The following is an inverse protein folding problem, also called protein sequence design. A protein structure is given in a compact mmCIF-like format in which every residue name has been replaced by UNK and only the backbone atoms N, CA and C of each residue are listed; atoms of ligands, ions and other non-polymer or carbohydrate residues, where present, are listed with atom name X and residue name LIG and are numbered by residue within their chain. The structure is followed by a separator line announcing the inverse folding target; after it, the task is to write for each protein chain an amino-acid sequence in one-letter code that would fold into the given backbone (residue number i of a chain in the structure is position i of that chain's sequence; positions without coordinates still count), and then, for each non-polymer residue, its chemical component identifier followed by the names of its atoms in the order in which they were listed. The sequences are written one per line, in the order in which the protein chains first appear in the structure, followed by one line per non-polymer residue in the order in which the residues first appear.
data_IF_138669456767
#
_entry.id   IF_138669456767
#
_cell.length_a   1.000
_cell.length_b   1.000
_cell.length_c   1.000
_cell.angle_alpha   90.00
_cell.angle_beta   90.00
_cell.angle_gamma   90.00
#
_symmetry.space_group_name_H-M   'P 1'
#
loop_
_entity.id
_entity.type
_entity.pdbx_description
1 polymer ?
#
# COMPACT_ATOMS: atom_id res chain seq x y z
N UNK A 1 38.66 39.82 10.89
CA UNK A 1 38.65 38.23 10.87
C UNK A 1 37.44 38.52 11.15
N UNK A 2 36.69 37.80 9.75
CA UNK A 2 35.24 37.70 9.51
C UNK A 2 34.56 36.32 9.96
N UNK A 3 34.12 36.04 10.87
CA UNK A 3 33.42 34.67 11.02
C UNK A 3 32.01 34.41 10.53
N UNK A 4 31.65 33.28 9.83
CA UNK A 4 31.18 33.32 8.60
C UNK A 4 30.22 32.10 9.97
N UNK A 5 29.12 32.09 10.24
CA UNK A 5 28.30 31.16 10.47
C UNK A 5 27.50 30.39 9.77
N UNK A 6 27.98 29.41 9.26
CA UNK A 6 27.11 28.73 8.20
C UNK A 6 25.64 28.06 9.14
N UNK A 7 24.92 28.43 9.42
CA UNK A 7 23.26 27.98 9.82
C UNK A 7 23.09 26.45 9.26
N UNK A 8 23.42 25.54 9.24
CA UNK A 8 22.59 23.99 8.75
C UNK A 8 21.11 24.09 9.41
N UNK A 9 20.59 24.22 9.11
CA UNK A 9 18.85 24.16 8.60
C UNK A 9 18.74 22.70 8.71
N UNK A 10 18.56 21.77 9.41
CA UNK A 10 18.13 20.02 9.27
C UNK A 10 16.96 20.16 8.92
N UNK A 11 16.43 19.97 7.76
CA UNK A 11 14.88 19.73 7.34
C UNK A 11 14.97 18.22 8.24
N UNK A 12 13.27 18.69 8.83
CA UNK A 12 13.00 17.61 9.41
C UNK A 12 12.20 16.73 8.17
N UNK A 13 12.78 15.66 8.14
CA UNK A 13 11.72 14.90 6.52
C UNK A 13 10.83 14.37 7.51
N UNK A 14 9.28 15.09 7.16
CA UNK A 14 8.03 14.28 7.55
C UNK A 14 7.88 12.87 7.51
N UNK A 15 8.22 11.79 8.93
CA UNK A 15 8.33 10.38 8.42
C UNK A 15 6.86 9.87 8.73
N UNK A 16 5.77 9.98 7.83
CA UNK A 16 4.82 9.63 7.74
C UNK A 16 4.87 7.61 7.69
N UNK A 17 4.44 7.32 8.87
CA UNK A 17 4.02 6.25 9.18
C UNK A 17 3.36 5.57 9.17
N UNK A 18 2.44 5.71 8.27
CA UNK A 18 0.63 5.20 7.64
C UNK A 18 0.28 3.74 7.48
N UNK A 19 -0.14 3.14 8.48
CA UNK A 19 -0.54 1.55 8.49
C UNK A 19 -1.77 1.01 8.22
N UNK A 20 -1.65 0.34 6.91
CA UNK A 20 -3.29 0.13 6.38
C UNK A 20 -3.02 -0.61 5.13
N UNK A 21 -4.16 -1.56 4.74
CA UNK A 21 -4.51 -2.04 3.63
C UNK A 21 -5.83 -2.55 3.38
N UNK A 22 -6.21 -2.58 2.17
CA UNK A 22 -7.07 -3.13 1.46
C UNK A 22 -7.51 -4.86 2.42
N UNK A 23 -8.56 -5.04 2.73
CA UNK A 23 -8.90 -5.90 3.47
C UNK A 23 -10.03 -7.03 2.66
N UNK A 24 -10.79 -6.03 2.11
CA UNK A 24 -11.65 -6.23 1.41
C UNK A 24 -12.31 -5.65 0.18
N UNK A 25 -12.65 -6.36 -0.55
CA UNK A 25 -13.32 -5.79 -2.01
C UNK A 25 -14.52 -5.72 -2.46
N UNK A 26 -15.58 -4.87 -2.82
CA UNK A 26 -16.45 -5.51 -3.24
C UNK A 26 -16.72 -5.08 -4.99
N UNK A 27 -16.94 -6.23 -5.05
CA UNK A 27 -17.03 -5.81 -7.20
C UNK A 27 -18.80 -6.86 -7.37
N UNK A 28 -19.14 -5.05 -7.02
CA UNK A 28 -20.99 -5.28 -7.36
C UNK A 28 -21.24 -5.72 -6.29
N UNK A 29 -22.38 -6.47 -5.81
CA UNK A 29 -22.65 -7.72 -4.65
C UNK A 29 -21.87 -8.59 -3.99
N UNK A 30 -20.57 -8.72 -4.63
CA UNK A 30 -19.37 -9.83 -4.00
C UNK A 30 -18.91 -9.21 -3.39
N UNK A 31 -18.78 -9.98 -2.07
CA UNK A 31 -17.66 -9.69 -0.90
C UNK A 31 -15.87 -10.50 -1.01
N UNK A 32 -15.09 -10.20 -1.87
CA UNK A 32 -13.62 -10.60 -1.73
C UNK A 32 -12.59 -10.28 -0.80
N UNK A 33 -12.32 -11.12 0.08
CA UNK A 33 -11.00 -11.33 0.78
C UNK A 33 -9.75 -10.72 -0.11
N UNK A 34 -9.01 -9.31 0.58
CA UNK A 34 -7.98 -9.57 -0.38
C UNK A 34 -6.50 -10.57 0.76
N UNK A 35 -5.53 -10.13 0.15
CA UNK A 35 -4.05 -10.57 0.78
C UNK A 35 -3.99 -9.93 2.13
N UNK A 36 -4.22 -11.10 3.10
CA UNK A 36 -3.49 -10.36 4.87
C UNK A 36 -2.51 -10.99 5.15
N UNK A 37 -1.54 -9.94 5.01
CA UNK A 37 -0.06 -10.10 5.67
C UNK A 37 0.70 -11.02 6.81
N UNK A 38 -0.56 -10.76 7.55
CA UNK A 38 -0.29 -11.46 8.97
C UNK A 38 -1.29 -12.65 8.81
N UNK A 39 -2.13 -13.13 8.16
CA UNK A 39 -2.53 -14.34 7.86
C UNK A 39 -2.58 -15.81 6.89
N UNK A 40 -2.58 -14.58 5.84
CA UNK A 40 -2.10 -15.83 4.31
C UNK A 40 -0.69 -16.17 4.33
N UNK A 41 0.19 -15.77 4.88
CA UNK A 41 1.45 -16.58 4.57
C UNK A 41 1.62 -17.81 5.39
N UNK A 42 0.88 -18.01 6.32
CA UNK A 42 0.99 -19.32 6.89
C UNK A 42 0.46 -20.39 5.90
N UNK A 43 -0.44 -20.09 5.10
CA UNK A 43 -0.86 -21.69 4.33
C UNK A 43 -1.40 -20.89 2.83
N UNK A 44 -1.36 -21.84 2.08
CA UNK A 44 -1.79 -21.80 0.83
C UNK A 44 -3.26 -21.24 0.92
N UNK A 45 -2.99 -20.05 0.19
CA UNK A 45 -4.18 -19.36 -0.78
C UNK A 45 -4.53 -18.62 -2.24
N UNK A 46 -5.44 -18.63 -2.47
CA UNK A 46 -5.91 -18.04 -3.63
C UNK A 46 -6.20 -16.60 -3.28
N UNK A 47 -6.06 -15.59 -3.84
CA UNK A 47 -6.13 -14.36 -3.86
C UNK A 47 -5.99 -13.57 -5.17
N UNK A 48 -6.87 -12.64 -5.12
CA UNK A 48 -7.07 -11.70 -6.59
C UNK A 48 -6.11 -10.87 -6.47
N UNK A 49 -5.77 -10.02 -5.20
CA UNK A 49 -4.66 -9.47 -4.97
C UNK A 49 -2.85 -10.08 -4.66
N UNK A 50 -2.36 -8.96 -5.41
CA UNK A 50 -0.59 -9.21 -4.74
C UNK A 50 -0.16 -9.25 -3.47
N UNK A 51 0.49 -10.32 -3.52
CA UNK A 51 0.98 -10.34 -1.98
C UNK A 51 1.65 -9.18 -1.48
N UNK A 52 1.47 -8.31 -0.28
CA UNK A 52 2.74 -7.81 0.05
C UNK A 52 3.35 -8.17 1.61
N UNK A 53 4.15 -7.27 2.18
CA UNK A 53 5.10 -7.95 3.27
C UNK A 53 4.25 -7.85 4.80
N UNK A 54 3.82 -6.22 4.94
CA UNK A 54 3.17 -5.78 6.11
C UNK A 54 2.25 -4.46 5.87
N UNK A 55 1.65 -4.21 6.62
CA UNK A 55 0.88 -2.86 6.51
C UNK A 55 1.63 -1.52 6.16
N UNK A 56 2.77 -1.38 6.60
CA UNK A 56 3.52 -0.36 6.40
C UNK A 56 3.72 0.28 4.98
N UNK A 57 4.21 1.31 4.81
CA UNK A 57 4.26 2.23 3.65
C UNK A 57 5.34 1.73 3.06
N UNK A 58 5.81 2.28 1.49
CA UNK A 58 7.10 2.18 0.96
C UNK A 58 7.88 2.85 1.08
N UNK A 59 9.04 2.65 1.69
CA UNK A 59 9.74 3.97 2.90
C UNK A 59 10.74 4.29 1.69
N UNK A 60 11.47 3.84 0.85
CA UNK A 60 12.24 4.84 -0.75
C UNK A 60 12.38 6.19 -0.82
N UNK A 61 11.13 6.81 -0.49
CA UNK A 61 11.04 7.91 -0.36
C UNK A 61 11.17 8.59 -1.54
N UNK A 62 12.13 8.22 -3.06
CA UNK A 62 12.61 8.64 -4.01
C UNK A 62 11.88 7.77 -4.64
N UNK A 63 10.82 6.77 -4.44
CA UNK A 63 10.61 5.56 -5.89
C UNK A 63 11.59 5.30 -6.40
N UNK A 64 12.71 4.65 -6.18
CA UNK A 64 13.84 4.40 -7.01
C UNK A 64 13.49 2.84 -7.01
N UNK A 65 12.77 2.51 -6.18
CA UNK A 65 12.52 0.56 -6.74
C UNK A 65 11.08 0.25 -7.18
N UNK A 66 11.16 -0.87 -7.21
CA UNK A 66 9.46 -1.35 -7.96
C UNK A 66 8.65 -1.89 -7.05
N UNK A 67 8.94 -1.39 -5.39
CA UNK A 67 8.00 -1.48 -4.98
C UNK A 67 6.57 -0.66 -4.84
N UNK A 68 7.35 0.84 -5.29
CA UNK A 68 6.02 1.56 -5.48
C UNK A 68 5.09 1.19 -6.19
N UNK A 69 5.32 -0.03 -7.09
CA UNK A 69 4.01 -0.75 -7.76
C UNK A 69 2.73 -1.31 -7.33
N UNK A 70 3.53 -2.13 -6.29
CA UNK A 70 2.30 -2.94 -5.90
C UNK A 70 2.65 -3.75 -4.30
N UNK A 71 3.31 -2.75 -3.84
CA UNK A 71 3.98 -2.69 -2.33
C UNK A 71 4.95 -3.54 -2.01
N UNK A 72 6.11 -3.49 -0.94
CA UNK A 72 6.89 -4.30 -0.89
C UNK A 72 6.32 -5.72 -0.60
N UNK A 73 7.28 -6.73 -1.21
CA UNK A 73 7.05 -8.53 -0.78
C UNK A 73 7.80 -8.52 -0.14
N UNK A 74 7.33 -9.71 0.59
CA UNK A 74 8.18 -10.92 1.78
C UNK A 74 9.74 -11.45 1.10
N UNK A 75 9.79 -11.74 -0.14
CA UNK A 75 11.23 -12.07 -1.31
C UNK A 75 11.64 -11.39 -2.31
N UNK A 76 10.01 -11.08 -3.38
CA UNK A 76 10.32 -10.60 -3.95
C UNK A 76 9.70 -9.67 -4.49
N UNK A 77 9.20 -8.29 -4.80
CA UNK A 77 8.48 -6.97 -5.27
C UNK A 77 7.32 -7.26 -6.38
N UNK A 78 5.94 -6.94 -6.19
CA UNK A 78 5.14 -7.24 -7.18
C UNK A 78 4.76 -8.75 -7.70
N UNK A 79 4.98 -9.85 -7.04
CA UNK A 79 4.26 -11.13 -7.44
C UNK A 79 2.91 -11.20 -7.59
N UNK A 80 3.13 -11.54 -9.08
CA UNK A 80 1.57 -11.99 -8.95
C UNK A 80 0.76 -12.67 -8.49
N UNK A 81 -0.91 -12.40 -8.49
CA UNK A 81 -1.99 -12.77 -7.69
C UNK A 81 -2.06 -14.36 -8.31
N UNK A 82 -2.72 -15.29 -8.00
CA UNK A 82 -3.05 -16.64 -8.34
C UNK A 82 -4.28 -16.56 -9.05
N UNK A 83 -5.18 -15.52 -8.59
CA UNK A 83 -6.45 -15.99 -9.82
C UNK A 83 -6.59 -14.02 -9.74
N UNK A 84 -7.95 -14.02 -10.91
CA UNK A 84 -8.24 -12.70 -11.27
C UNK A 84 -9.77 -12.42 -10.94
N UNK A 85 -10.54 -11.99 -11.20
CA UNK A 85 -11.99 -11.32 -11.13
C UNK A 85 -12.44 -10.47 -12.12
N UNK A 86 -13.72 -10.90 -12.30
CA UNK A 86 -13.94 -10.27 -13.86
C UNK A 86 -15.30 -9.52 -13.50
N UNK A 87 -14.85 -8.39 -13.57
CA UNK A 87 -15.95 -6.95 -13.45
C UNK A 87 -16.02 -6.52 -14.42
N UNK A 88 -17.86 -6.02 -15.26
CA UNK A 88 -18.27 -5.11 -16.72
C UNK A 88 -17.30 -3.65 -15.92
N UNK A 89 -17.41 -3.50 -16.98
CA UNK A 89 -16.85 -1.92 -17.44
C UNK A 89 -18.08 -0.89 -16.86
N UNK A 90 -17.11 -0.01 -16.42
CA UNK A 90 -18.23 0.89 -15.89
C UNK A 90 -19.10 0.60 -14.38
N UNK A 91 -18.75 -0.44 -13.57
CA UNK A 91 -18.75 -1.00 -12.46
C UNK A 91 -17.94 -0.14 -11.60
N UNK A 92 -19.47 -0.27 -9.99
CA UNK A 92 -18.51 0.23 -9.04
C UNK A 92 -17.24 -0.84 -8.35
N UNK A 93 -15.83 -0.45 -7.96
CA UNK A 93 -15.38 -1.20 -6.86
C UNK A 93 -15.09 -0.88 -5.95
N UNK A 94 -15.73 -1.38 -4.62
CA UNK A 94 -15.07 -0.37 -3.46
C UNK A 94 -14.23 -1.34 -2.68
N UNK A 95 -13.23 -0.10 -2.22
CA UNK A 95 -12.10 -0.72 -1.70
C UNK A 95 -12.06 -0.48 -0.15
N UNK A 96 -12.27 -2.06 0.85
CA UNK A 96 -12.42 -1.51 1.96
C UNK A 96 -11.22 -1.61 3.06
N UNK A 97 -10.58 -0.77 3.90
CA UNK A 97 -9.30 -0.54 3.93
C UNK A 97 -9.47 -1.42 5.75
N UNK A 98 -8.56 -1.34 6.18
CA UNK A 98 -8.32 -1.69 7.82
C UNK A 98 -8.90 -0.28 8.44
N UNK A 99 -8.72 -0.33 9.38
CA UNK A 99 -9.15 1.31 10.51
C UNK A 99 -7.80 2.30 9.72
N UNK A 100 -8.56 3.30 9.16
CA UNK A 100 -7.42 4.29 8.76
C UNK A 100 -7.81 5.59 9.97
N UNK A 101 -6.72 5.56 10.61
CA UNK A 101 -6.36 6.71 12.10
C UNK A 101 -6.38 7.98 11.02
N UNK A 102 -6.44 9.30 11.82
CA UNK A 102 -6.77 10.27 10.84
C UNK A 102 -5.91 11.18 10.98
N UNK A 103 -4.75 10.71 11.89
CA UNK A 103 -2.90 11.17 11.83
C UNK A 103 -2.61 10.78 10.53
N UNK A 104 -3.19 10.04 9.74
CA UNK A 104 -2.50 9.62 8.05
C UNK A 104 -3.22 10.47 7.03
N UNK A 105 -3.44 12.05 6.97
CA UNK A 105 -3.91 12.48 6.13
C UNK A 105 -3.23 12.95 4.85
N UNK A 106 -3.84 12.62 3.58
CA UNK A 106 -2.84 12.36 2.56
C UNK A 106 -3.95 12.44 1.08
N UNK A 107 -3.08 12.40 0.15
CA UNK A 107 -4.38 12.38 -1.05
C UNK A 107 -4.72 10.71 -1.32
N UNK A 108 -5.75 10.41 -1.79
CA UNK A 108 -6.23 9.07 -2.41
C UNK A 108 -6.22 9.52 -4.21
N UNK A 109 -5.55 8.34 -4.79
CA UNK A 109 -5.51 8.39 -6.58
C UNK A 109 -6.80 7.75 -6.70
N UNK A 110 -7.60 8.34 -7.61
CA UNK A 110 -8.51 8.15 -8.14
C UNK A 110 -7.83 7.13 -9.10
N UNK A 111 -8.74 5.95 -9.28
CA UNK A 111 -8.85 4.80 -10.09
C UNK A 111 -10.08 4.60 -10.98
N UNK A 112 -9.91 5.31 -12.20
CA UNK A 112 -10.77 5.80 -13.43
C UNK A 112 -11.16 4.41 -14.25
#
# INVERSE_FOLDING_TARGET
MKLTFTTIVGGLAATTTAHGFVQHLMLGENLVDTWNPYKDPSKKVNKITRKFKDNGPVTDGLFTTDAITCNTGSDKNNVPATETASVPAGSIVKFMWTEWKSDHPGPSTRIS
#
